data_IF_815663125776
#
_entry.id   IF_815663125776
#
_cell.length_a   1.000
_cell.length_b   1.000
_cell.length_c   1.000
_cell.angle_alpha   90.00
_cell.angle_beta   90.00
_cell.angle_gamma   90.00
#
_symmetry.space_group_name_H-M   'P 1'
#
loop_
_entity.id
_entity.type
_entity.pdbx_description
1 polymer ?
#
# COMPACT_ATOMS: atom_id res chain seq x y z
N UNK A 1 -5.02 -17.47 -2.11
CA UNK A 1 -5.16 -16.87 -0.86
C UNK A 1 -4.55 -17.60 0.38
N UNK A 2 -4.41 -17.40 1.44
CA UNK A 2 -4.11 -18.24 2.80
C UNK A 2 -5.37 -18.18 3.16
N UNK A 3 -6.62 -18.94 3.96
CA UNK A 3 -7.32 -18.76 4.57
C UNK A 3 -7.32 -18.64 6.15
N UNK A 4 -7.79 -17.53 6.67
CA UNK A 4 -7.53 -17.27 7.98
C UNK A 4 -8.28 -18.44 8.88
N UNK A 5 -7.37 -18.88 9.97
CA UNK A 5 -7.44 -20.56 10.39
C UNK A 5 -8.35 -19.97 12.15
N UNK A 6 -8.35 -18.21 12.65
CA UNK A 6 -8.65 -18.45 13.97
C UNK A 6 -10.07 -17.34 14.19
N UNK A 7 -10.21 -16.91 13.07
CA UNK A 7 -11.58 -15.49 13.02
C UNK A 7 -12.61 -16.33 13.13
N UNK A 8 -14.00 -15.59 13.50
CA UNK A 8 -15.28 -16.24 13.00
C UNK A 8 -15.89 -16.23 11.94
N UNK A 9 -14.85 -15.50 10.75
CA UNK A 9 -15.17 -15.69 9.35
C UNK A 9 -14.34 -16.66 9.01
N UNK A 10 -13.96 -17.85 9.55
CA UNK A 10 -13.40 -18.81 9.12
C UNK A 10 -12.86 -19.37 7.89
N UNK A 11 -13.91 -19.52 6.92
CA UNK A 11 -14.22 -20.33 5.69
C UNK A 11 -15.23 -19.73 4.77
N UNK A 12 -15.11 -18.25 5.14
CA UNK A 12 -15.91 -17.53 4.22
C UNK A 12 -14.99 -16.50 2.78
N UNK A 13 -15.38 -16.80 1.28
CA UNK A 13 -14.72 -16.39 0.96
C UNK A 13 -14.61 -14.88 0.56
N UNK A 14 -13.45 -14.09 0.68
CA UNK A 14 -13.65 -13.08 0.83
C UNK A 14 -14.13 -12.23 -0.20
N UNK A 15 -14.75 -11.17 -0.52
CA UNK A 15 -15.71 -10.76 -1.14
C UNK A 15 -14.88 -9.48 -1.91
N UNK A 16 -13.98 -9.01 -1.32
CA UNK A 16 -12.80 -8.26 -1.73
C UNK A 16 -11.79 -8.07 -1.09
N UNK A 17 -10.79 -6.59 -1.50
CA UNK A 17 -9.61 -6.27 -0.83
C UNK A 17 -10.13 -4.91 0.16
N UNK A 18 -9.79 -4.84 1.53
CA UNK A 18 -9.79 -3.72 2.27
C UNK A 18 -8.34 -3.00 1.98
N UNK A 19 -9.04 -1.77 2.38
CA UNK A 19 -7.37 -1.32 3.19
C UNK A 19 -7.52 -0.08 3.83
N UNK A 20 -7.30 0.03 4.65
CA UNK A 20 -7.56 0.87 6.26
C UNK A 20 -6.12 1.59 6.36
N UNK A 21 -6.53 3.22 6.66
CA UNK A 21 -5.37 4.30 6.58
C UNK A 21 -5.83 4.34 8.24
N UNK A 22 -5.00 4.07 9.05
CA UNK A 22 -5.09 4.38 10.31
C UNK A 22 -4.04 5.86 10.76
N UNK A 23 -4.74 6.78 11.21
CA UNK A 23 -4.00 8.19 11.99
C UNK A 23 -4.15 7.93 13.46
N UNK A 24 -3.02 7.98 14.01
CA UNK A 24 -2.90 7.94 15.56
C UNK A 24 -2.02 8.73 15.77
N UNK A 25 -2.37 10.24 16.38
CA UNK A 25 -1.54 11.21 17.14
C UNK A 25 -0.84 11.67 15.91
N UNK A 26 -1.09 11.86 14.60
CA UNK A 26 -0.06 12.26 13.47
C UNK A 26 0.68 10.94 12.91
N UNK A 27 0.89 9.83 13.49
CA UNK A 27 1.59 8.99 12.69
C UNK A 27 0.52 7.92 11.91
N UNK A 28 0.86 7.70 10.57
CA UNK A 28 0.06 7.45 10.10
C UNK A 28 0.82 5.43 9.72
N UNK A 29 -0.06 4.49 9.59
CA UNK A 29 -0.21 3.67 9.15
C UNK A 29 -1.19 3.02 8.03
N UNK A 30 -1.02 1.73 7.46
CA UNK A 30 -1.40 1.26 6.01
C UNK A 30 -1.64 -0.07 6.41
N UNK A 31 -3.06 -0.79 6.84
CA UNK A 31 -3.34 -2.01 6.64
C UNK A 31 -3.92 -2.30 5.50
N UNK A 32 -3.69 -3.44 4.97
CA UNK A 32 -4.40 -4.39 3.46
C UNK A 32 -4.65 -5.99 4.13
N UNK A 33 -6.10 -5.99 3.65
CA UNK A 33 -6.36 -7.13 3.96
C UNK A 33 -7.17 -7.59 3.21
N UNK A 34 -7.76 -9.13 2.74
CA UNK A 34 -9.02 -9.32 2.41
C UNK A 34 -10.57 -8.77 2.73
N UNK A 35 -11.16 -8.46 2.68
CA UNK A 35 -12.74 -8.15 2.55
C UNK A 35 -13.71 -9.27 2.86
N UNK A 36 -14.27 -9.44 3.74
CA UNK A 36 -15.34 -10.45 3.85
C UNK A 36 -16.98 -9.90 4.45
N UNK A 37 -16.99 -8.88 4.58
CA UNK A 37 -18.11 -8.30 4.98
C UNK A 37 -18.29 -7.30 3.15
N UNK A 38 -19.21 -6.95 2.61
CA UNK A 38 -19.70 -5.95 1.44
C UNK A 38 -20.07 -5.08 2.30
N UNK A 39 -19.98 -4.05 1.02
CA UNK A 39 -20.28 -2.54 1.41
C UNK A 39 -19.50 -1.35 0.66
N UNK A 40 -20.03 -0.10 0.64
CA UNK A 40 -19.44 0.97 0.03
C UNK A 40 -18.76 1.55 1.18
N UNK A 41 -17.47 1.04 1.34
CA UNK A 41 -16.45 1.54 1.88
C UNK A 41 -15.33 2.54 1.42
N UNK A 42 -16.15 3.77 1.15
CA UNK A 42 -14.89 4.94 0.15
C UNK A 42 -14.68 6.05 0.83
N UNK A 43 -13.44 6.10 2.13
CA UNK A 43 -13.41 6.76 2.69
C UNK A 43 -13.72 6.81 3.96
N UNK A 44 -15.01 6.00 4.41
CA UNK A 44 -15.59 5.50 5.88
C UNK A 44 -15.01 5.93 6.72
N UNK A 45 -15.36 7.18 7.65
CA UNK A 45 -14.30 7.58 8.39
C UNK A 45 -14.88 6.67 9.66
N UNK A 46 -14.05 6.18 10.64
CA UNK A 46 -14.34 5.81 11.87
C UNK A 46 -13.58 6.72 13.03
N UNK A 47 -13.95 7.11 13.53
CA UNK A 47 -13.22 7.80 15.17
C UNK A 47 -13.26 7.07 15.94
N UNK A 48 -11.99 6.94 17.08
CA UNK A 48 -11.46 6.20 17.90
C UNK A 48 -11.49 6.90 19.46
N UNK A 49 -10.86 6.98 20.23
CA UNK A 49 -10.13 7.93 20.72
C UNK A 49 -9.33 9.36 20.62
N UNK A 50 -9.35 10.21 20.95
CA UNK A 50 -8.73 11.54 20.59
C UNK A 50 -7.67 11.38 20.35
N UNK A 51 -7.24 11.62 19.14
CA UNK A 51 -6.47 11.61 17.94
C UNK A 51 -5.86 10.35 17.14
N UNK A 52 -7.51 9.87 16.93
CA UNK A 52 -7.23 8.49 16.40
C UNK A 52 -8.24 8.72 15.06
N UNK A 53 -8.35 8.50 14.12
CA UNK A 53 -8.71 8.70 12.57
C UNK A 53 -8.28 7.28 12.33
N UNK A 54 -9.52 6.44 11.75
CA UNK A 54 -9.45 5.52 10.87
C UNK A 54 -10.34 6.13 9.31
N UNK A 55 -9.77 5.02 8.05
CA UNK A 55 -10.37 5.60 7.17
C UNK A 55 -10.33 3.61 6.31
N UNK A 56 -12.06 3.74 6.47
CA UNK A 56 -11.99 1.87 5.17
C UNK A 56 -12.01 2.59 4.15
N UNK A 57 -11.36 2.07 3.37
CA UNK A 57 -11.40 1.74 1.41
C UNK A 57 -11.91 0.26 1.50
N UNK A 58 -12.96 0.02 0.25
CA UNK A 58 -13.46 -1.49 -0.48
C UNK A 58 -13.00 -1.15 -1.90
N UNK A 59 -12.60 -2.51 -2.33
CA UNK A 59 -12.34 -2.93 -3.44
C UNK A 59 -12.46 -4.07 -4.18
N UNK A 60 -12.68 -4.44 -4.97
CA UNK A 60 -13.25 -6.12 -5.87
C UNK A 60 -12.55 -6.57 -6.64
N UNK A 61 -11.84 -6.12 -7.48
CA UNK A 61 -10.66 -6.75 -8.28
C UNK A 61 -9.14 -7.35 -7.55
N UNK A 62 -8.73 -7.77 -8.26
CA UNK A 62 -8.04 -8.45 -7.92
C UNK A 62 -6.24 -7.98 -7.72
N UNK A 63 -5.94 -7.92 -6.38
CA UNK A 63 -5.48 -6.79 -5.76
C UNK A 63 -5.46 -5.23 -6.07
N UNK A 64 -6.28 -4.86 -5.91
CA UNK A 64 -6.87 -3.55 -6.27
C UNK A 64 -6.21 -2.52 -5.17
N UNK A 65 -6.18 -3.05 -3.77
CA UNK A 65 -5.70 -2.15 -2.67
C UNK A 65 -4.19 -2.68 -2.67
N UNK A 66 -3.26 -2.71 -3.69
CA UNK A 66 -1.98 -2.40 -3.54
C UNK A 66 -1.42 -1.06 -3.19
N UNK A 67 -0.06 -1.33 -2.97
CA UNK A 67 1.24 -0.03 -2.77
C UNK A 67 0.85 0.97 -4.07
N UNK A 68 0.66 1.96 -4.23
CA UNK A 68 0.85 2.46 -5.50
C UNK A 68 2.92 2.26 -5.51
N UNK A 69 2.94 1.57 -6.69
CA UNK A 69 4.95 1.64 -6.95
C UNK A 69 5.73 3.20 -6.97
N UNK A 70 6.00 3.64 -6.00
CA UNK A 70 7.28 4.92 -5.83
C UNK A 70 7.97 4.91 -7.21
N UNK A 71 8.00 5.64 -7.74
CA UNK A 71 9.04 5.61 -9.81
C UNK A 71 9.85 5.10 -9.87
N UNK A 72 10.08 4.25 -10.74
CA UNK A 72 11.16 3.59 -10.58
C UNK A 72 12.18 4.77 -10.87
N UNK A 73 13.23 4.41 -9.58
CA UNK A 73 14.48 5.10 -9.48
C UNK A 73 15.93 4.21 -10.45
N UNK A 74 15.23 3.61 -10.96
CA UNK A 74 16.41 2.98 -11.90
C UNK A 74 17.23 3.38 -13.10
N UNK A 75 16.21 4.07 -13.31
CA UNK A 75 16.72 4.57 -14.87
C UNK A 75 17.52 5.81 -14.33
N UNK A 76 17.55 6.57 -13.62
CA UNK A 76 18.42 7.81 -13.14
C UNK A 76 19.33 7.28 -12.24
N UNK A 77 19.57 5.67 -11.51
CA UNK A 77 20.83 4.88 -11.22
C UNK A 77 21.64 4.71 -12.32
N UNK A 78 21.57 4.09 -14.00
CA UNK A 78 22.00 3.81 -15.26
C UNK A 78 22.40 5.52 -15.67
N UNK A 79 21.90 6.44 -15.32
CA UNK A 79 22.74 7.38 -16.12
C UNK A 79 23.62 7.82 -14.88
N UNK A 80 23.61 7.98 -14.15
CA UNK A 80 24.95 8.25 -12.89
C UNK A 80 25.81 7.54 -13.19
N UNK A 81 26.06 6.11 -13.40
CA UNK A 81 26.60 5.22 -13.98
C UNK A 81 27.46 5.38 -15.10
N UNK A 82 26.55 5.81 -15.81
CA UNK A 82 27.23 6.14 -17.33
C UNK A 82 28.49 7.61 -17.07
N UNK A 83 27.78 8.32 -16.78
CA UNK A 83 28.35 9.60 -16.22
C UNK A 83 29.92 9.61 -15.71
N UNK A 84 29.56 8.99 -14.33
CA UNK A 84 30.78 8.49 -13.74
C UNK A 84 32.01 7.50 -14.49
N UNK A 85 31.56 6.99 -15.76
CA UNK A 85 32.40 6.04 -16.92
C UNK A 85 33.36 7.21 -17.68
N UNK A 86 31.83 8.19 -18.14
CA UNK A 86 32.23 9.21 -19.16
C UNK A 86 33.40 9.89 -18.65
N UNK A 87 33.44 11.02 -17.32
CA UNK A 87 34.22 11.54 -16.65
C UNK A 87 35.68 11.19 -16.91
N UNK A 88 36.22 10.31 -16.14
CA UNK A 88 37.91 10.35 -16.05
C UNK A 88 37.94 10.36 -17.85
N UNK A 89 37.68 9.27 -19.02
CA UNK A 89 37.74 9.19 -19.75
C UNK A 89 38.03 10.85 -20.68
N UNK A 90 37.37 11.27 -20.82
CA UNK A 90 37.19 13.23 -20.76
C UNK A 90 38.51 13.30 -20.16
N UNK A 91 38.85 13.62 -18.93
CA UNK A 91 40.05 14.24 -18.50
C UNK A 91 41.53 13.83 -19.18
N UNK A 92 41.13 12.75 -19.80
CA UNK A 92 42.48 11.63 -19.81
C UNK A 92 42.97 12.27 -21.86
N UNK A 93 42.07 12.61 -22.38
CA UNK A 93 42.00 13.32 -23.96
C UNK A 93 42.58 14.84 -23.93
#
# INVERSE_FOLDING_TARGET
MPKDTTGKLKFERSVGCRKIIQNVDGNVSVVRECAYSGGKMHGMKRMGNRGVRIFYYQCETDRCNAAKTSAPTGLASIAVLFLSLLLPVLMVL
#
